data_IF_221371525816
#
_entry.id   IF_221371525816
#
_cell.length_a   1.000
_cell.length_b   1.000
_cell.length_c   1.000
_cell.angle_alpha   90.00
_cell.angle_beta   90.00
_cell.angle_gamma   90.00
#
_symmetry.space_group_name_H-M   'P 1'
#
loop_
_entity.id
_entity.type
_entity.pdbx_description
1 polymer ?
#
# COMPACT_ATOMS: atom_id res chain seq x y z
N UNK A 1 18.66 -12.25 10.92
CA UNK A 1 17.29 -11.35 10.64
C UNK A 1 16.91 -11.91 9.57
N UNK A 2 15.79 -13.20 9.72
CA UNK A 2 14.73 -13.01 8.35
C UNK A 2 13.76 -12.65 7.52
N UNK A 3 14.55 -11.73 6.71
CA UNK A 3 13.59 -10.93 5.63
C UNK A 3 12.89 -11.38 4.85
N UNK A 4 11.75 -10.90 4.47
CA UNK A 4 10.43 -11.84 3.77
C UNK A 4 10.84 -10.72 2.59
N UNK A 5 11.38 -11.09 1.15
CA UNK A 5 11.11 -10.42 -0.01
C UNK A 5 10.14 -11.12 -0.46
N UNK A 6 8.99 -10.01 -1.41
CA UNK A 6 8.23 -10.17 -2.66
C UNK A 6 8.12 -9.51 -3.47
N UNK A 7 8.24 -10.61 -5.01
CA UNK A 7 8.50 -9.25 -5.58
C UNK A 7 6.84 -9.13 -6.82
N UNK A 8 6.68 -8.28 -7.18
CA UNK A 8 5.30 -8.19 -7.64
C UNK A 8 5.14 -8.24 -9.32
N UNK A 9 4.76 -9.58 -9.74
CA UNK A 9 4.94 -10.75 -10.66
C UNK A 9 3.93 -11.13 -10.84
N UNK A 10 2.68 -10.66 -11.04
CA UNK A 10 1.72 -11.44 -11.56
C UNK A 10 1.18 -11.54 -12.73
N UNK A 11 0.10 -12.99 -13.08
CA UNK A 11 -0.66 -13.07 -14.46
C UNK A 11 -1.12 -12.15 -15.57
N UNK A 12 -0.76 -10.84 -14.90
CA UNK A 12 -1.71 -9.92 -15.76
C UNK A 12 -0.60 -8.77 -16.52
N UNK A 13 0.51 -8.69 -15.94
CA UNK A 13 1.54 -7.62 -15.42
C UNK A 13 1.13 -6.17 -15.01
N UNK A 14 0.17 -6.66 -13.79
CA UNK A 14 -0.89 -5.49 -13.50
C UNK A 14 -0.44 -4.88 -11.93
N UNK A 15 0.22 -3.53 -11.42
CA UNK A 15 -0.04 -3.12 -10.45
C UNK A 15 -0.61 -4.13 -9.27
N UNK A 16 0.00 -3.92 -7.94
CA UNK A 16 -1.01 -4.23 -6.48
C UNK A 16 -1.03 -3.46 -5.76
N UNK A 17 -2.18 -2.97 -5.59
CA UNK A 17 -2.75 -1.90 -4.12
C UNK A 17 -2.21 -2.32 -2.60
N UNK A 18 -0.91 -1.93 -2.46
CA UNK A 18 -0.40 -1.90 -1.08
C UNK A 18 -0.96 -1.73 -0.11
N UNK A 19 -1.83 -2.37 0.37
CA UNK A 19 -3.18 -1.17 1.60
C UNK A 19 -1.96 -0.64 2.73
N UNK A 20 -1.28 -1.31 3.53
CA UNK A 20 -0.65 -0.96 4.45
C UNK A 20 -0.29 0.85 4.16
N UNK A 21 0.17 0.71 3.11
CA UNK A 21 1.22 1.51 2.55
C UNK A 21 -0.04 3.00 1.83
N UNK A 22 -1.28 2.63 1.47
CA UNK A 22 -2.12 3.38 0.60
C UNK A 22 -1.44 3.62 -0.97
N UNK A 23 -0.68 2.72 -1.20
CA UNK A 23 0.50 2.96 -2.68
C UNK A 23 0.22 1.82 -3.55
N UNK A 24 0.42 2.44 -4.64
CA UNK A 24 0.54 1.23 -5.91
C UNK A 24 2.04 0.81 -6.07
N UNK A 25 2.51 -0.32 -5.87
CA UNK A 25 3.35 -1.19 -6.22
C UNK A 25 3.30 -1.74 -7.60
N UNK A 26 4.28 -1.50 -8.78
CA UNK A 26 4.39 -1.67 -9.90
C UNK A 26 5.04 -3.01 -10.20
N UNK A 27 4.21 -3.64 -11.14
CA UNK A 27 3.98 -4.92 -11.23
C UNK A 27 5.02 -5.67 -12.45
N UNK A 28 5.98 -6.39 -12.23
CA UNK A 28 6.72 -6.82 -13.34
C UNK A 28 5.96 -6.74 -14.88
N UNK A 29 6.95 -5.84 -15.92
CA UNK A 29 6.16 -6.48 -17.66
C UNK A 29 6.49 -7.58 -17.75
N UNK A 30 6.02 -8.48 -18.00
CA UNK A 30 6.34 -9.42 -18.91
C UNK A 30 5.85 -9.68 -20.28
N UNK A 31 6.80 -9.09 -21.37
CA UNK A 31 5.94 -8.79 -22.78
C UNK A 31 5.51 -10.66 -23.51
N UNK A 32 5.67 -11.25 -22.71
CA UNK A 32 5.68 -12.51 -23.40
C UNK A 32 4.30 -13.05 -23.06
N UNK A 33 3.92 -12.34 -21.95
CA UNK A 33 2.15 -12.17 -21.03
C UNK A 33 1.08 -11.36 -22.00
N UNK A 34 1.55 -10.71 -22.86
CA UNK A 34 1.04 -9.79 -24.45
C UNK A 34 0.83 -10.21 -25.29
N UNK A 35 -0.62 -10.40 -25.96
CA UNK A 35 -0.55 -10.83 -26.88
C UNK A 35 -0.32 -10.10 -28.30
N UNK A 36 0.17 -10.81 -29.40
CA UNK A 36 0.18 -9.92 -30.76
C UNK A 36 -0.98 -8.98 -31.31
N UNK A 37 -0.53 -8.22 -32.09
CA UNK A 37 0.76 -7.85 -32.31
C UNK A 37 1.30 -6.92 -31.31
N UNK A 38 0.63 -6.69 -30.43
CA UNK A 38 1.31 -5.65 -29.19
C UNK A 38 2.80 -5.96 -28.75
N UNK A 39 2.74 -7.50 -28.46
CA UNK A 39 3.97 -8.37 -27.27
C UNK A 39 4.78 -7.88 -28.18
N UNK A 40 5.19 -8.27 -29.69
CA UNK A 40 6.26 -7.83 -30.56
C UNK A 40 7.10 -6.73 -30.39
N UNK A 41 5.83 -5.76 -30.59
CA UNK A 41 6.25 -4.24 -30.19
C UNK A 41 7.08 -3.83 -29.44
N UNK A 42 6.45 -4.14 -27.99
CA UNK A 42 7.12 -4.24 -26.83
C UNK A 42 8.38 -5.23 -26.67
N UNK A 43 8.43 -6.00 -27.28
CA UNK A 43 9.69 -6.59 -27.38
C UNK A 43 10.70 -6.13 -28.10
N UNK A 44 10.46 -5.63 -28.77
CA UNK A 44 11.36 -5.11 -29.63
C UNK A 44 11.83 -4.14 -28.76
N UNK A 45 11.09 -3.57 -27.90
CA UNK A 45 11.09 -1.86 -27.03
C UNK A 45 12.10 -2.04 -26.05
N UNK A 46 11.89 -3.56 -25.05
CA UNK A 46 11.52 -3.60 -23.87
C UNK A 46 12.50 -4.77 -23.23
N UNK A 47 13.05 -5.70 -24.38
CA UNK A 47 13.27 -7.09 -24.50
C UNK A 47 12.53 -8.17 -23.95
N UNK A 48 12.99 -8.91 -22.88
CA UNK A 48 12.27 -10.07 -21.96
C UNK A 48 11.12 -8.90 -21.26
N UNK A 49 11.35 -7.80 -20.68
CA UNK A 49 10.19 -7.05 -20.08
C UNK A 49 11.50 -6.26 -19.14
N UNK A 50 10.35 -5.66 -18.37
CA UNK A 50 11.14 -4.89 -17.25
C UNK A 50 10.48 -5.56 -15.73
N UNK A 51 11.56 -5.47 -14.74
CA UNK A 51 11.49 -6.45 -13.60
C UNK A 51 10.31 -5.48 -12.72
N UNK A 52 9.47 -6.49 -11.89
CA UNK A 52 8.78 -5.48 -10.90
C UNK A 52 9.24 -5.10 -9.53
N UNK A 53 8.75 -4.02 -9.15
CA UNK A 53 9.13 -4.03 -7.76
C UNK A 53 9.14 -4.62 -6.52
N UNK A 54 9.75 -4.69 -5.16
CA UNK A 54 10.32 -6.10 -4.30
C UNK A 54 9.73 -4.97 -3.40
N UNK A 55 8.90 -6.00 -2.14
CA UNK A 55 8.49 -5.60 -0.82
C UNK A 55 9.57 -6.58 -0.13
N UNK A 56 10.77 -5.54 0.29
CA UNK A 56 11.13 -6.25 1.70
C UNK A 56 10.74 -6.21 2.86
N UNK A 57 10.35 -7.08 4.04
CA UNK A 57 9.78 -6.76 5.29
C UNK A 57 10.86 -7.61 5.97
N UNK A 58 11.22 -6.91 7.55
CA UNK A 58 11.66 -7.59 8.59
C UNK A 58 10.99 -7.64 9.48
N UNK A 59 10.03 -9.12 9.62
CA UNK A 59 9.39 -8.98 11.00
C UNK A 59 9.99 -8.79 12.20
N UNK A 60 10.77 -8.78 12.75
CA UNK A 60 11.74 -8.79 13.82
C UNK A 60 11.64 -7.07 14.47
N UNK A 61 11.84 -6.17 13.18
CA UNK A 61 12.38 -4.47 13.69
C UNK A 61 10.64 -4.02 13.08
N UNK A 62 9.71 -4.73 12.33
CA UNK A 62 8.97 -3.74 11.87
C UNK A 62 8.85 -3.08 10.99
N UNK A 63 10.03 -3.38 10.00
CA UNK A 63 10.44 -1.92 9.19
C UNK A 63 10.24 -2.99 7.85
N UNK A 64 10.07 -2.40 6.65
CA UNK A 64 10.24 -2.38 5.29
C UNK A 64 10.72 -1.58 4.75
N UNK A 65 10.83 -2.86 3.18
CA UNK A 65 11.06 -1.21 1.77
C UNK A 65 10.40 -1.69 1.07
N UNK A 66 10.06 -0.46 0.00
CA UNK A 66 9.90 -0.75 -1.74
C UNK A 66 11.15 -0.72 -2.18
N UNK A 67 11.91 -1.97 -3.26
CA UNK A 67 12.98 -1.82 -3.61
C UNK A 67 12.47 -1.94 -4.90
N UNK A 68 13.13 -1.11 -5.66
CA UNK A 68 12.84 -0.56 -7.58
C UNK A 68 14.43 -1.50 -8.00
N UNK A 69 14.15 -2.74 -8.65
CA UNK A 69 15.50 -2.75 -9.02
C UNK A 69 16.19 -2.65 -10.36
N UNK A 70 15.50 -1.35 -11.38
CA UNK A 70 16.00 -1.23 -11.81
C UNK A 70 17.34 0.00 -11.55
N UNK A 71 17.64 -0.17 -10.61
CA UNK A 71 18.98 0.81 -9.78
C UNK A 71 19.70 -0.33 -9.87
N UNK A 72 19.67 -1.71 -9.88
CA UNK A 72 20.64 -3.02 -9.69
C UNK A 72 21.56 -2.74 -11.39
N UNK A 73 22.56 -3.35 -10.89
CA UNK A 73 23.59 -3.11 -12.21
C UNK A 73 23.27 -3.70 -13.51
N UNK A 74 23.11 -5.06 -12.89
CA UNK A 74 21.61 -5.80 -14.08
C UNK A 74 20.73 -5.52 -15.42
N UNK A 75 20.30 -4.28 -14.65
CA UNK A 75 19.31 -3.55 -15.29
C UNK A 75 20.13 -2.04 -15.59
N UNK A 76 20.81 -1.86 -15.63
CA UNK A 76 21.57 -0.43 -16.26
C UNK A 76 21.14 -0.16 -17.76
N UNK A 77 21.07 -1.20 -18.36
CA UNK A 77 20.92 -0.47 -19.74
C UNK A 77 19.69 -0.58 -20.16
N UNK A 78 18.73 -0.93 -19.30
CA UNK A 78 16.79 -0.56 -19.23
C UNK A 78 16.57 0.94 -18.52
N UNK A 79 16.96 0.94 -17.26
CA UNK A 79 17.09 2.02 -16.97
C UNK A 79 17.40 3.50 -17.77
N UNK A 80 18.61 3.36 -17.94
CA UNK A 80 18.72 4.30 -19.40
C UNK A 80 17.82 4.25 -20.25
N UNK A 81 17.14 3.36 -20.50
CA UNK A 81 16.21 2.98 -21.81
C UNK A 81 15.02 3.67 -21.53
N UNK A 82 14.33 3.93 -20.31
CA UNK A 82 13.56 4.17 -19.52
C UNK A 82 13.40 5.88 -19.60
N UNK A 83 14.49 6.30 -19.14
CA UNK A 83 14.77 7.84 -18.23
C UNK A 83 14.71 8.18 -19.61
N UNK A 84 15.56 7.66 -21.15
CA UNK A 84 15.62 8.22 -22.06
C UNK A 84 14.53 8.82 -22.85
N UNK A 85 13.69 8.10 -22.64
CA UNK A 85 12.10 8.23 -22.70
C UNK A 85 11.43 9.37 -21.64
N UNK A 86 12.17 10.14 -20.64
CA UNK A 86 11.21 10.88 -19.88
C UNK A 86 10.67 10.34 -18.42
N UNK A 87 11.16 8.86 -18.52
CA UNK A 87 10.62 8.53 -17.28
C UNK A 87 11.14 8.90 -16.02
N UNK A 88 10.75 9.19 -14.81
CA UNK A 88 11.34 9.50 -13.72
C UNK A 88 11.27 7.56 -12.95
N UNK A 89 12.45 7.37 -12.97
CA UNK A 89 12.39 6.11 -11.63
C UNK A 89 12.11 6.69 -10.33
N UNK A 90 11.54 5.63 -9.42
CA UNK A 90 10.97 5.76 -8.04
C UNK A 90 12.36 5.25 -7.25
N UNK A 91 12.91 5.71 -6.15
CA UNK A 91 14.17 6.05 -5.08
C UNK A 91 14.49 4.36 -5.17
N UNK A 92 15.76 3.89 -5.30
CA UNK A 92 16.13 2.79 -5.24
C UNK A 92 15.60 1.54 -4.11
N UNK A 93 15.27 2.64 -2.89
CA UNK A 93 14.72 2.03 -1.53
C UNK A 93 14.38 2.99 -1.13
N UNK A 94 12.49 2.73 -1.15
CA UNK A 94 11.59 3.56 0.09
C UNK A 94 11.14 2.82 1.02
N UNK A 95 11.64 3.09 2.19
CA UNK A 95 11.73 2.62 3.55
C UNK A 95 10.66 2.85 4.34
N UNK A 96 9.50 2.50 5.09
CA UNK A 96 8.64 2.45 5.65
C UNK A 96 8.69 1.35 7.01
N UNK A 97 7.22 1.79 7.47
CA UNK A 97 7.12 1.13 9.13
C UNK A 97 5.69 0.22 9.29
N UNK A 98 5.67 -0.33 9.00
CA UNK A 98 4.44 -0.98 9.55
C UNK A 98 4.56 -2.46 10.42
N UNK A 99 2.56 -2.51 11.27
CA UNK A 99 2.50 -3.65 12.04
C UNK A 99 2.69 -5.09 11.83
N UNK A 100 3.42 -6.01 12.08
CA UNK A 100 4.07 -7.52 11.46
C UNK A 100 2.74 -8.19 11.20
N UNK A 101 1.89 -7.97 11.86
CA UNK A 101 0.81 -9.36 11.60
C UNK A 101 0.02 -8.48 10.23
N UNK A 102 0.07 -7.12 9.85
CA UNK A 102 -0.56 -6.54 9.15
C UNK A 102 0.20 -6.44 7.99
N UNK A 103 1.28 -6.65 7.68
CA UNK A 103 2.18 -6.70 6.77
C UNK A 103 2.04 -8.29 6.15
N UNK A 104 2.52 -8.72 7.25
CA UNK A 104 2.52 -10.54 6.75
C UNK A 104 0.93 -11.04 6.06
N UNK A 105 0.18 -10.58 6.88
CA UNK A 105 -1.30 -10.95 5.93
C UNK A 105 -1.40 -10.26 4.66
N UNK A 106 -0.73 -9.35 4.22
CA UNK A 106 -1.19 -8.50 3.18
C UNK A 106 -0.29 -9.01 1.92
N UNK A 107 1.19 -9.47 2.70
CA UNK A 107 2.36 -9.92 1.69
C UNK A 107 1.65 -11.35 1.19
N UNK A 108 1.04 -12.27 2.25
CA UNK A 108 0.60 -13.63 1.70
C UNK A 108 -0.24 -13.21 0.85
N UNK A 109 -1.48 -12.65 1.47
CA UNK A 109 -2.66 -12.25 0.30
C UNK A 109 -2.16 -11.79 -1.40
N UNK A 110 -1.01 -11.25 -1.42
CA UNK A 110 -0.22 -11.00 -2.74
C UNK A 110 0.37 -12.10 -3.20
N UNK A 111 1.19 -13.04 -2.72
CA UNK A 111 1.28 -14.52 -2.82
C UNK A 111 0.65 -15.44 -3.41
N UNK A 112 -0.25 -16.01 -2.00
CA UNK A 112 -1.71 -16.79 -2.40
C UNK A 112 -2.94 -16.39 -3.25
N UNK A 113 -2.89 -15.24 -3.50
CA UNK A 113 -3.16 -14.45 -4.92
C UNK A 113 -2.63 -14.45 -6.21
N UNK A 114 -1.34 -15.01 -6.46
CA UNK A 114 -0.50 -15.22 -7.32
C UNK A 114 -0.33 -13.68 -7.82
N UNK A 115 -0.64 -12.82 -7.61
CA UNK A 115 -0.08 -11.16 -7.58
C UNK A 115 1.42 -11.61 -7.75
N UNK A 116 2.08 -11.85 -6.68
CA UNK A 116 3.68 -11.65 -6.45
C UNK A 116 4.27 -12.85 -6.42
N UNK A 117 5.40 -13.24 -6.41
CA UNK A 117 6.28 -14.52 -6.08
C UNK A 117 7.24 -14.11 -4.84
N UNK A 118 7.49 -15.08 -3.78
CA UNK A 118 8.49 -14.73 -3.06
C UNK A 118 9.97 -15.08 -3.30
N UNK A 119 10.60 -13.66 -3.27
CA UNK A 119 12.01 -14.25 -3.77
C UNK A 119 12.80 -14.43 -2.35
N UNK A 120 12.70 -14.06 -1.55
CA UNK A 120 13.74 -14.44 -0.60
C UNK A 120 12.88 -14.32 1.04
N UNK A 121 13.27 -15.35 1.51
CA UNK A 121 12.76 -15.97 3.53
C UNK A 121 11.66 -16.45 2.95
N UNK A 122 10.40 -16.81 4.36
CA UNK A 122 9.32 -17.18 4.28
C UNK A 122 8.59 -16.36 5.05
N UNK A 123 6.95 -16.96 4.36
CA UNK A 123 6.19 -15.75 5.54
C UNK A 123 5.83 -17.06 7.06
N UNK A 124 6.19 -16.00 7.91
CA UNK A 124 6.18 -16.48 9.02
C UNK A 124 4.88 -16.30 9.66
N UNK A 125 4.31 -17.58 10.08
CA UNK A 125 2.66 -17.33 10.88
C UNK A 125 2.78 -15.92 12.07
N UNK A 126 2.21 -15.24 12.34
CA UNK A 126 2.26 -13.99 13.36
C UNK A 126 1.06 -13.97 13.95
N UNK A 127 1.04 -13.64 15.26
CA UNK A 127 0.23 -13.69 16.17
C UNK A 127 -0.40 -12.13 16.05
N UNK A 128 -1.75 -12.16 16.19
CA UNK A 128 -2.16 -10.43 16.16
C UNK A 128 -3.20 -10.61 15.03
N UNK A 129 -4.36 -9.09 15.28
CA UNK A 129 -5.34 -9.39 14.24
C UNK A 129 -4.98 -8.29 13.40
N UNK A 130 -4.38 -8.47 11.88
CA UNK A 130 -4.12 -7.58 10.91
C UNK A 130 -5.12 -6.83 10.68
N UNK A 131 -4.69 -5.32 10.53
CA UNK A 131 -5.44 -4.25 9.68
C UNK A 131 -5.91 -4.30 8.27
N UNK A 132 -7.42 -4.86 8.42
CA UNK A 132 -7.55 -4.81 7.04
C UNK A 132 -8.18 -3.76 6.19
N UNK A 133 -8.78 -2.63 6.66
CA UNK A 133 -9.57 -1.48 6.42
C UNK A 133 -8.55 -0.28 6.65
N UNK A 134 -8.34 -0.06 5.37
CA UNK A 134 -7.45 1.34 4.96
C UNK A 134 -8.13 2.80 4.68
N UNK A 135 -9.78 2.14 4.22
CA UNK A 135 -10.24 3.33 3.20
C UNK A 135 -11.31 3.97 3.86
N UNK A 136 -12.13 3.30 5.73
CA UNK A 136 -12.82 4.03 6.10
C UNK A 136 -12.13 5.02 6.90
N UNK A 137 -12.36 6.49 6.62
CA UNK A 137 -12.13 7.33 7.95
C UNK A 137 -13.05 6.31 9.03
N UNK A 138 -12.36 6.86 9.93
CA UNK A 138 -13.09 5.78 11.00
C UNK A 138 -14.46 5.95 11.63
N UNK A 139 -14.93 5.55 10.82
CA UNK A 139 -16.71 5.92 11.35
C UNK A 139 -16.58 5.81 12.70
N UNK A 140 -17.43 6.76 13.59
CA UNK A 140 -17.40 6.52 15.01
C UNK A 140 -18.08 5.73 14.83
N UNK A 141 -17.87 4.71 15.88
CA UNK A 141 -19.27 3.24 16.24
C UNK A 141 -20.38 4.04 16.59
N UNK A 142 -21.09 2.98 17.03
CA UNK A 142 -22.25 3.28 17.44
C UNK A 142 -22.13 4.49 18.34
N UNK A 143 -21.23 3.90 19.28
CA UNK A 143 -21.38 4.54 20.60
C UNK A 143 -20.67 5.78 20.41
N UNK A 144 -19.66 5.75 19.47
CA UNK A 144 -18.97 7.04 19.35
C UNK A 144 -19.99 8.20 19.26
N UNK A 145 -20.67 7.58 18.19
CA UNK A 145 -21.83 8.74 17.90
C UNK A 145 -22.62 9.29 18.77
N UNK A 146 -23.36 8.21 19.64
CA UNK A 146 -23.83 8.55 20.45
C UNK A 146 -23.29 9.28 21.33
N UNK A 147 -22.58 9.33 22.13
CA UNK A 147 -21.36 10.21 23.11
C UNK A 147 -21.79 11.70 21.90
N UNK A 148 -21.43 11.51 20.70
CA UNK A 148 -21.39 13.15 20.60
C UNK A 148 -22.81 13.60 20.05
N UNK A 149 -23.41 12.84 20.18
CA UNK A 149 -24.85 13.67 19.75
C UNK A 149 -25.75 14.02 21.01
N UNK A 150 -25.01 13.30 22.34
CA UNK A 150 -25.20 13.92 23.44
C UNK A 150 -24.34 14.92 23.91
N UNK A 151 -23.19 14.91 23.93
CA UNK A 151 -22.75 16.31 24.05
C UNK A 151 -22.98 17.70 23.27
N UNK A 152 -23.46 17.35 22.11
CA UNK A 152 -24.48 18.17 21.11
C UNK A 152 -25.63 18.68 22.10
N UNK A 153 -26.43 17.70 22.31
CA UNK A 153 -27.45 17.87 23.37
C UNK A 153 -27.51 19.01 24.45
N UNK A 154 -26.16 18.59 25.19
CA UNK A 154 -26.14 19.00 26.11
C UNK A 154 -25.34 20.78 26.14
N UNK A 155 -24.71 21.09 24.63
CA UNK A 155 -24.33 22.30 24.65
C UNK A 155 -25.61 23.61 24.33
N UNK A 156 -26.19 22.87 23.32
CA UNK A 156 -27.67 23.43 23.18
C UNK A 156 -28.68 23.71 24.07
N UNK A 157 -28.68 22.84 25.04
CA UNK A 157 -29.33 23.02 26.59
C UNK A 157 -29.22 23.88 26.83
N UNK A 158 -27.42 24.08 27.14
CA UNK A 158 -27.07 25.66 28.11
C UNK A 158 -26.95 26.65 26.87
N UNK A 159 -26.87 26.44 25.78
CA UNK A 159 -27.27 27.88 24.89
C UNK A 159 -28.86 28.23 25.16
N UNK A 160 -29.87 27.11 25.14
CA UNK A 160 -31.29 27.92 25.24
C UNK A 160 -31.05 28.06 26.91
N UNK A 161 -30.67 27.79 28.09
CA UNK A 161 -30.73 28.25 29.14
C UNK A 161 -29.97 29.78 29.79
N UNK A 162 -29.41 29.70 28.74
CA UNK A 162 -28.41 30.94 29.13
C UNK A 162 -29.23 32.18 28.39
N UNK A 163 -30.09 31.88 27.53
CA UNK A 163 -30.73 32.76 26.44
C UNK A 163 -32.22 33.25 26.98
N UNK A 164 -32.67 31.99 27.98
CA UNK A 164 -33.94 31.98 29.13
C UNK A 164 -33.70 32.95 30.08
N UNK A 165 -32.43 33.00 30.72
CA UNK A 165 -32.35 33.48 31.66
C UNK A 165 -31.88 35.20 31.54
N UNK A 166 -31.20 35.28 29.87
CA UNK A 166 -30.77 36.99 29.78
C UNK A 166 -32.36 37.66 29.12
N UNK A 167 -33.11 36.99 28.53
CA UNK A 167 -34.84 36.98 28.56
C UNK A 167 -35.24 37.53 30.13
N UNK A 168 -35.24 36.48 31.13
CA UNK A 168 -35.65 36.61 32.07
C UNK A 168 -34.95 38.27 32.66
N UNK A 169 -33.84 38.52 32.54
CA UNK A 169 -33.19 39.80 33.47
C UNK A 169 -33.32 40.87 33.05
N UNK A 170 -34.21 41.03 31.27
CA UNK A 170 -34.87 41.70 30.86
C UNK A 170 -36.50 41.88 31.18
N UNK A 171 -36.70 41.26 32.34
CA UNK A 171 -37.96 41.95 32.79
C UNK A 171 -37.90 42.62 34.36
#
# INVERSE_FOLDING_TARGET
MKTVAVEIAGPRNQCVYFAPLRMRIRGALDVRKIAEPNGMKLHQEWGEGIPGQRIEYYPESGEGAIIEPLHDAEFAALREKIEAKGFKLPDQRQPFKCDVATAIHHLRAIVEGGAGRLVAGDLPEVEGTPETRFHSSQRPGPMDRLAAALERQAELQEKTLEALLKLAAKK
#
